data_IF_763174484703
#
_entry.id   IF_763174484703
#
_cell.length_a   1.000
_cell.length_b   1.000
_cell.length_c   1.000
_cell.angle_alpha   90.00
_cell.angle_beta   90.00
_cell.angle_gamma   90.00
#
_symmetry.space_group_name_H-M   'P 1'
#
loop_
_entity.id
_entity.type
_entity.pdbx_description
1 polymer ?
#
# COMPACT_ATOMS: atom_id res chain seq x y z
N UNK A 1 4.15 -12.20 -11.27
CA UNK A 1 3.22 -12.55 -12.83
C UNK A 1 1.48 -12.31 -12.49
N UNK A 2 1.05 -11.45 -13.55
CA UNK A 2 -0.34 -11.53 -13.47
C UNK A 2 -1.16 -12.49 -13.63
N UNK A 3 -2.14 -13.32 -13.14
CA UNK A 3 -2.47 -14.49 -13.89
C UNK A 3 -3.79 -14.08 -15.19
N UNK A 4 -3.86 -14.79 -15.77
CA UNK A 4 -4.89 -14.23 -17.42
C UNK A 4 -6.62 -13.96 -16.68
N UNK A 5 -7.06 -14.69 -16.12
CA UNK A 5 -8.18 -13.99 -15.64
C UNK A 5 -8.14 -12.80 -14.38
N UNK A 6 -6.98 -12.42 -14.07
CA UNK A 6 -6.68 -10.90 -13.60
C UNK A 6 -6.55 -10.08 -14.17
N UNK A 7 -5.67 -10.62 -15.31
CA UNK A 7 -5.22 -9.75 -16.84
C UNK A 7 -6.67 -8.61 -17.21
N UNK A 8 -7.74 -9.92 -17.67
CA UNK A 8 -9.21 -9.34 -18.15
C UNK A 8 -9.77 -8.29 -16.94
N UNK A 9 -9.85 -8.29 -15.97
CA UNK A 9 -10.58 -7.66 -14.66
C UNK A 9 -9.58 -6.40 -14.81
N UNK A 10 -8.21 -6.25 -14.49
CA UNK A 10 -7.90 -5.39 -14.33
C UNK A 10 -7.84 -4.46 -15.63
N UNK A 11 -8.32 -5.03 -17.13
CA UNK A 11 -8.66 -4.05 -18.04
C UNK A 11 -10.06 -3.71 -18.31
N UNK A 12 -10.82 -4.69 -18.02
CA UNK A 12 -11.97 -4.06 -17.32
C UNK A 12 -12.15 -2.91 -16.42
N UNK A 13 -11.57 -2.64 -15.73
CA UNK A 13 -11.72 -1.71 -14.31
C UNK A 13 -10.87 -1.18 -15.00
N UNK A 14 -9.62 -0.46 -15.11
CA UNK A 14 -9.31 0.51 -16.25
C UNK A 14 -9.86 1.34 -17.22
N UNK A 15 -10.67 0.51 -17.92
CA UNK A 15 -11.52 0.75 -19.03
C UNK A 15 -12.70 1.50 -18.72
N UNK A 16 -13.25 1.40 -17.47
CA UNK A 16 -14.27 1.68 -16.69
C UNK A 16 -14.36 3.02 -16.11
N UNK A 17 -13.36 2.90 -15.48
CA UNK A 17 -12.82 3.91 -14.49
C UNK A 17 -12.35 5.28 -15.49
N UNK A 18 -11.57 4.85 -16.67
CA UNK A 18 -11.33 6.00 -17.68
C UNK A 18 -12.67 6.48 -18.95
N UNK A 19 -13.44 5.45 -18.70
CA UNK A 19 -14.85 5.69 -19.30
C UNK A 19 -15.66 6.47 -18.78
N UNK A 20 -16.01 6.56 -17.24
CA UNK A 20 -16.73 7.14 -16.28
C UNK A 20 -15.70 8.47 -15.95
N UNK A 21 -14.38 8.65 -16.35
CA UNK A 21 -14.09 10.25 -15.79
C UNK A 21 -13.33 10.28 -14.99
N UNK A 22 -13.71 8.90 -14.06
CA UNK A 22 -13.51 8.62 -12.35
C UNK A 22 -11.81 9.88 -11.94
N UNK A 23 -11.90 10.98 -10.99
CA UNK A 23 -11.35 12.19 -11.31
C UNK A 23 -10.69 11.43 -9.63
N UNK A 24 -11.16 10.37 -8.62
CA UNK A 24 -10.03 9.38 -7.69
C UNK A 24 -10.01 10.93 -6.46
N UNK A 25 -10.83 11.64 -6.39
CA UNK A 25 -10.93 12.89 -5.64
C UNK A 25 -11.05 12.34 -4.24
N UNK A 26 -12.12 11.30 -3.80
CA UNK A 26 -12.94 10.55 -2.48
C UNK A 26 -12.24 9.63 -2.62
N UNK A 27 -11.21 8.85 -3.03
CA UNK A 27 -10.63 7.40 -2.87
C UNK A 27 -9.80 7.82 -1.69
N UNK A 28 -9.67 6.24 -0.66
CA UNK A 28 -9.03 6.51 0.39
C UNK A 28 -7.85 5.10 0.15
N UNK A 29 -7.23 4.74 -0.38
CA UNK A 29 -6.08 4.14 -0.77
C UNK A 29 -5.56 3.81 1.12
N UNK A 30 -5.47 2.07 1.16
CA UNK A 30 -4.84 1.44 2.52
C UNK A 30 -3.91 0.19 1.96
N UNK A 31 -3.07 0.37 3.33
CA UNK A 31 -2.65 -0.91 2.59
C UNK A 31 -1.55 -1.08 3.85
N UNK A 32 -0.86 -2.62 4.08
CA UNK A 32 -0.09 -2.95 5.05
C UNK A 32 1.50 -3.18 4.42
N UNK A 33 2.52 -2.78 5.35
CA UNK A 33 4.09 -3.47 4.93
C UNK A 33 4.28 -3.91 5.99
N UNK A 34 5.67 -4.50 6.11
CA UNK A 34 5.99 -4.95 6.78
C UNK A 34 7.65 -4.27 6.57
N UNK A 35 8.72 -3.73 7.95
CA UNK A 35 10.05 -3.66 7.71
C UNK A 35 10.96 -4.45 8.90
N UNK A 36 12.01 -5.10 8.53
CA UNK A 36 12.74 -5.64 9.39
C UNK A 36 13.71 -4.98 9.89
N UNK A 37 14.43 -4.74 10.97
CA UNK A 37 14.83 -3.77 11.60
C UNK A 37 16.30 -4.16 11.16
N UNK A 38 17.02 -5.43 10.69
CA UNK A 38 18.06 -5.41 10.30
C UNK A 38 17.95 -6.73 9.28
N UNK A 39 17.06 -5.93 8.40
CA UNK A 39 17.08 -6.91 6.73
C UNK A 39 18.09 -6.43 5.88
N UNK A 40 18.97 -7.76 5.52
CA UNK A 40 19.95 -8.06 4.98
C UNK A 40 19.94 -7.63 3.73
N UNK A 41 20.22 -6.59 3.44
CA UNK A 41 20.19 -5.65 2.13
C UNK A 41 22.06 -5.51 1.95
N UNK A 42 22.68 -6.62 2.34
CA UNK A 42 24.52 -6.31 1.96
C UNK A 42 24.58 -6.44 0.67
N UNK A 43 24.78 -5.85 -0.29
CA UNK A 43 25.28 -6.48 -1.81
C UNK A 43 26.94 -6.78 -1.44
N UNK A 44 26.91 -8.00 -1.57
CA UNK A 44 28.66 -8.40 -1.97
C UNK A 44 29.05 -8.79 -3.37
N UNK A 45 30.43 -8.05 -3.50
CA UNK A 45 31.15 -7.98 -4.85
C UNK A 45 31.54 -9.19 -4.77
N UNK A 46 31.86 -10.64 -5.46
CA UNK A 46 32.83 -11.63 -4.91
C UNK A 46 33.06 -11.78 -6.69
N UNK A 47 34.57 -12.86 -6.74
CA UNK A 47 34.74 -13.19 -7.69
C UNK A 47 34.12 -14.19 -8.23
N UNK A 48 34.43 -14.47 -9.40
CA UNK A 48 32.82 -15.50 -10.36
C UNK A 48 32.76 -16.86 -9.45
N UNK A 49 33.97 -17.62 -9.06
CA UNK A 49 34.00 -18.69 -8.69
C UNK A 49 34.78 -19.26 -7.01
N UNK A 50 33.93 -17.78 -6.54
CA UNK A 50 34.50 -17.52 -4.79
C UNK A 50 32.95 -17.96 -4.25
N UNK A 51 33.22 -18.80 -3.17
CA UNK A 51 32.12 -19.01 -2.15
C UNK A 51 31.59 -17.77 -1.76
N UNK A 52 30.26 -17.61 -1.76
CA UNK A 52 29.42 -16.49 -1.04
C UNK A 52 29.50 -16.26 0.45
N UNK A 53 29.87 -15.77 0.88
CA UNK A 53 30.07 -14.87 2.62
C UNK A 53 28.43 -15.88 2.94
N UNK A 54 28.32 -16.23 4.09
CA UNK A 54 27.21 -17.17 4.45
C UNK A 54 26.61 -15.78 5.76
N UNK A 55 25.93 -14.55 5.51
CA UNK A 55 25.95 -14.18 6.37
C UNK A 55 24.95 -14.65 7.42
N UNK A 56 24.91 -14.07 9.08
CA UNK A 56 24.19 -14.97 9.79
C UNK A 56 22.80 -14.20 9.72
N UNK A 57 21.77 -15.05 9.69
CA UNK A 57 20.37 -14.33 9.52
C UNK A 57 19.90 -15.03 11.18
N UNK A 58 19.64 -13.30 11.86
CA UNK A 58 18.88 -13.70 13.42
C UNK A 58 18.26 -14.95 13.04
N UNK A 59 17.35 -15.73 14.10
CA UNK A 59 16.83 -16.59 13.91
C UNK A 59 15.30 -16.15 14.79
N UNK A 60 14.44 -15.20 15.08
CA UNK A 60 13.96 -14.54 15.10
C UNK A 60 14.52 -12.86 14.86
N UNK A 61 13.96 -13.08 13.54
CA UNK A 61 14.00 -11.17 12.72
C UNK A 61 12.94 -10.51 13.94
N UNK A 62 12.84 -9.60 14.21
CA UNK A 62 12.01 -8.38 14.57
C UNK A 62 11.90 -7.63 13.40
N UNK A 63 10.68 -7.88 13.20
CA UNK A 63 9.27 -7.36 11.84
C UNK A 63 8.71 -6.61 13.11
N UNK A 64 8.23 -5.29 12.13
CA UNK A 64 7.66 -4.37 12.75
C UNK A 64 6.23 -4.21 11.59
N UNK A 65 4.85 -4.64 11.81
CA UNK A 65 3.79 -4.03 10.56
C UNK A 65 3.38 -2.49 11.10
N UNK A 66 2.86 -2.47 9.86
CA UNK A 66 1.88 -1.21 9.91
C UNK A 66 1.44 -0.92 8.50
N UNK A 67 0.22 -0.35 9.26
CA UNK A 67 -0.64 0.35 8.28
C UNK A 67 -0.72 1.34 8.40
N UNK A 68 -1.73 1.59 7.02
CA UNK A 68 -2.11 3.54 6.70
C UNK A 68 -2.70 3.43 6.00
N UNK A 69 -3.37 4.93 5.64
CA UNK A 69 -3.88 5.26 4.65
C UNK A 69 -3.37 6.69 3.52
N UNK A 70 -3.96 7.05 2.76
CA UNK A 70 -3.52 7.64 1.94
C UNK A 70 -4.66 8.71 1.17
N UNK A 71 -4.97 9.61 0.83
CA UNK A 71 -6.15 10.10 0.25
C UNK A 71 -5.60 11.27 0.13
N UNK A 72 -6.56 11.93 -1.19
CA UNK A 72 -6.45 13.36 -1.62
C UNK A 72 -6.89 14.64 -0.38
N UNK A 73 -7.39 13.96 0.45
CA UNK A 73 -7.58 14.64 1.46
C UNK A 73 -6.52 14.69 2.73
N UNK A 74 -5.22 13.93 2.45
CA UNK A 74 -4.41 13.54 3.73
C UNK A 74 -4.22 12.45 3.71
N UNK A 75 -3.59 11.75 5.34
CA UNK A 75 -3.55 10.70 5.74
C UNK A 75 -4.22 10.29 6.63
N UNK A 76 -4.33 8.69 7.03
CA UNK A 76 -4.35 8.36 8.20
C UNK A 76 -3.90 8.71 9.16
N UNK A 77 -4.04 8.18 10.76
CA UNK A 77 -2.71 7.64 11.55
C UNK A 77 -2.34 6.45 11.04
N UNK A 78 -1.07 6.47 11.33
CA UNK A 78 -0.47 5.51 11.15
C UNK A 78 -0.21 4.69 12.25
N UNK A 79 -0.70 3.37 11.96
CA UNK A 79 -0.97 1.96 13.25
C UNK A 79 0.57 1.15 13.01
N UNK A 80 1.12 0.77 13.85
CA UNK A 80 2.19 -0.12 14.41
C UNK A 80 2.11 -1.10 15.06
N UNK A 81 2.04 -2.17 14.48
CA UNK A 81 1.79 -3.34 15.33
C UNK A 81 3.05 -4.70 15.03
N UNK A 82 2.26 -5.42 15.86
CA UNK A 82 3.79 -6.94 15.60
C UNK A 82 3.10 -8.12 15.47
N UNK A 83 1.87 -8.67 16.12
CA UNK A 83 1.49 -9.83 16.23
C UNK A 83 0.80 -9.75 14.05
N UNK A 84 0.70 -11.17 14.26
CA UNK A 84 -0.34 -11.19 13.08
C UNK A 84 -1.54 -10.85 12.68
N UNK A 85 -2.06 -10.37 11.76
CA UNK A 85 -2.85 -9.33 11.87
C UNK A 85 -4.31 -10.42 11.56
N UNK A 86 -4.56 -11.14 12.43
CA UNK A 86 -6.45 -11.46 12.25
C UNK A 86 -7.36 -10.80 11.38
N UNK A 87 -8.41 -11.52 10.74
CA UNK A 87 -9.74 -10.38 10.71
C UNK A 87 -10.38 -9.58 12.20
N UNK A 88 -10.12 -10.48 13.28
CA UNK A 88 -10.83 -9.57 14.05
C UNK A 88 -9.59 -8.60 14.83
N UNK A 89 -8.39 -8.62 14.59
CA UNK A 89 -7.56 -8.03 14.75
C UNK A 89 -7.71 -6.57 13.72
N UNK A 90 -8.00 -6.86 12.69
CA UNK A 90 -8.48 -6.00 11.46
C UNK A 90 -9.04 -4.73 11.84
N UNK A 91 -10.32 -5.88 12.51
CA UNK A 91 -11.79 -5.25 12.53
C UNK A 91 -11.39 -3.84 13.47
N UNK A 92 -11.06 -4.61 14.91
CA UNK A 92 -11.03 -4.21 16.33
C UNK A 92 -10.15 -2.90 16.63
N UNK A 93 -8.55 -3.17 15.40
CA UNK A 93 -7.25 -2.31 15.97
C UNK A 93 -7.28 -1.57 14.52
N UNK A 94 -7.73 -1.89 13.60
CA UNK A 94 -6.93 -1.46 11.95
C UNK A 94 -8.34 -0.04 11.75
N UNK A 95 -9.44 -0.88 11.92
CA UNK A 95 -10.39 -0.34 11.13
C UNK A 95 -11.48 1.05 11.93
N UNK A 96 -11.42 0.33 13.38
CA UNK A 96 -11.80 1.66 14.64
C UNK A 96 -10.81 2.18 14.45
N UNK A 97 -9.85 2.65 14.88
CA UNK A 97 -8.39 3.28 15.13
C UNK A 97 -8.02 4.10 14.22
N UNK A 98 -7.95 3.25 12.90
CA UNK A 98 -7.19 4.30 11.77
C UNK A 98 -8.46 4.79 10.59
N UNK A 99 -9.36 3.61 10.25
CA UNK A 99 -10.26 3.92 9.14
C UNK A 99 -11.45 4.89 9.22
N UNK A 100 -12.43 4.34 10.28
CA UNK A 100 -13.66 4.86 10.61
C UNK A 100 -13.71 6.42 11.22
N UNK A 101 -12.40 6.52 11.99
CA UNK A 101 -12.18 7.97 12.70
C UNK A 101 -11.93 8.36 11.51
N UNK A 102 -10.90 8.91 10.55
CA UNK A 102 -10.39 9.04 9.82
C UNK A 102 -11.50 9.84 8.70
N UNK A 103 -12.31 8.73 8.32
CA UNK A 103 -13.65 9.02 7.53
C UNK A 103 -14.43 10.22 7.88
N UNK A 104 -14.70 9.62 9.16
CA UNK A 104 -15.48 10.52 9.59
C UNK A 104 -15.50 12.01 9.77
N UNK A 105 -13.62 12.27 10.25
CA UNK A 105 -13.37 13.53 10.03
C UNK A 105 -12.62 13.96 8.84
N UNK A 106 -12.86 13.36 7.65
CA UNK A 106 -12.33 14.30 6.56
C UNK A 106 -13.26 14.20 5.14
N UNK A 107 -14.00 12.62 5.24
CA UNK A 107 -15.07 12.89 4.39
C UNK A 107 -16.55 12.30 5.13
N UNK A 108 -17.25 13.61 5.55
CA UNK A 108 -18.06 13.38 6.05
C UNK A 108 -19.48 13.30 5.03
N UNK A 109 -19.08 13.74 3.86
CA UNK A 109 -19.82 13.48 2.45
C UNK A 109 -19.82 12.42 1.67
N UNK A 110 -19.05 12.35 1.24
CA UNK A 110 -18.53 10.67 0.44
C UNK A 110 -17.39 10.19 0.27
N UNK A 111 -17.00 8.90 0.28
CA UNK A 111 -15.50 8.03 0.45
C UNK A 111 -15.60 7.34 -0.54
N UNK A 112 -14.50 6.52 -1.51
CA UNK A 112 -14.54 5.30 -1.07
C UNK A 112 -13.26 4.73 -0.38
N UNK A 113 -13.47 3.49 -0.05
CA UNK A 113 -12.83 3.17 0.54
C UNK A 113 -11.79 1.77 -0.19
N UNK A 114 -10.45 1.79 -0.46
CA UNK A 114 -10.19 0.50 -1.28
C UNK A 114 -8.88 -0.50 -0.28
N UNK A 115 -9.07 -1.29 -0.31
CA UNK A 115 -8.29 -2.25 0.86
C UNK A 115 -8.17 -3.74 -1.16
N UNK A 116 -6.66 -4.36 -0.49
CA UNK A 116 -6.99 -5.85 -1.23
C UNK A 116 -7.96 -6.39 -1.16
N UNK A 117 -7.64 -8.23 -1.96
CA UNK A 117 -8.81 -9.06 -1.65
C UNK A 117 -7.89 -10.00 -0.38
N UNK A 118 -7.40 -9.48 0.39
CA UNK A 118 -6.81 -10.39 1.20
C UNK A 118 -8.05 -11.48 2.08
N UNK A 119 -8.03 -12.43 2.61
CA UNK A 119 -8.49 -12.74 2.97
C UNK A 119 -9.64 -12.31 4.38
N UNK A 120 -8.42 -11.90 5.21
CA UNK A 120 -8.86 -10.77 6.16
C UNK A 120 -9.75 -9.42 6.23
N UNK A 121 -9.66 -9.04 4.82
CA UNK A 121 -10.39 -7.72 3.79
C UNK A 121 -11.65 -8.18 3.71
N UNK A 122 -11.57 -9.66 3.57
CA UNK A 122 -12.67 -9.79 2.56
C UNK A 122 -13.70 -11.05 3.39
N UNK A 123 -12.99 -11.22 4.27
CA UNK A 123 -13.73 -11.95 5.69
C UNK A 123 -15.25 -11.69 5.49
N UNK A 124 -16.85 -12.54 5.69
CA UNK A 124 -18.11 -12.00 6.23
C UNK A 124 -17.74 -10.89 7.27
N UNK A 125 -17.23 -11.25 8.67
CA UNK A 125 -16.98 -10.43 9.42
C UNK A 125 -16.84 -8.76 9.32
N UNK A 126 -15.43 -8.57 8.03
CA UNK A 126 -15.00 -7.53 7.79
C UNK A 126 -16.36 -6.59 7.16
N UNK A 127 -16.68 -7.42 6.13
CA UNK A 127 -18.23 -6.87 5.48
C UNK A 127 -18.98 -6.43 5.82
N UNK A 128 -19.30 -6.88 6.92
CA UNK A 128 -20.60 -6.82 8.10
C UNK A 128 -20.61 -5.41 8.77
N UNK A 129 -19.14 -5.74 9.50
CA UNK A 129 -18.47 -4.30 9.77
C UNK A 129 -18.66 -3.11 8.94
N UNK A 130 -17.90 -3.30 7.73
CA UNK A 130 -18.31 -2.03 7.14
C UNK A 130 -19.68 -1.61 6.70
N UNK A 131 -20.03 -2.53 6.41
CA UNK A 131 -21.59 -2.25 5.98
C UNK A 131 -22.10 -1.25 7.37
N UNK A 132 -22.28 -1.71 8.63
CA UNK A 132 -22.70 -1.59 9.51
C UNK A 132 -22.20 -0.05 10.37
N UNK A 133 -20.78 0.56 9.77
CA UNK A 133 -20.57 1.57 9.85
C UNK A 133 -20.59 2.15 8.07
N UNK A 134 -21.15 2.02 7.38
CA UNK A 134 -21.80 2.74 6.10
C UNK A 134 -20.30 2.99 5.52
N UNK A 135 -19.61 2.10 5.49
CA UNK A 135 -18.30 2.41 4.82
C UNK A 135 -18.42 2.09 3.09
N UNK A 136 -18.38 2.98 2.43
CA UNK A 136 -18.37 2.50 0.71
C UNK A 136 -17.12 1.87 0.48
N UNK A 137 -17.02 0.73 0.10
CA UNK A 137 -15.56 0.13 0.23
C UNK A 137 -15.82 -0.03 -1.46
N UNK A 138 -14.77 -0.56 -1.97
CA UNK A 138 -14.79 -0.87 -3.22
C UNK A 138 -14.52 -1.80 -3.95
N UNK A 139 -15.26 -2.84 -3.58
CA UNK A 139 -15.77 -4.47 -3.59
C UNK A 139 -15.16 -5.06 -4.80
N UNK A 140 -15.19 -4.88 -6.10
CA UNK A 140 -14.42 -5.19 -7.46
C UNK A 140 -13.02 -4.88 -7.45
N UNK A 141 -12.22 -4.26 -6.65
CA UNK A 141 -11.37 -3.86 -6.64
C UNK A 141 -10.07 -5.29 -7.65
N UNK A 142 -9.13 -5.42 -8.88
CA UNK A 142 -8.70 -6.13 -9.40
C UNK A 142 -7.80 -7.23 -8.72
N UNK A 143 -7.51 -8.08 -8.17
CA UNK A 143 -6.89 -8.84 -7.79
C UNK A 143 -5.15 -9.08 -8.20
N UNK A 144 -4.10 -8.91 -8.05
CA UNK A 144 -2.86 -8.75 -8.19
C UNK A 144 -2.66 -7.93 -9.16
N UNK A 145 -3.19 -6.47 -8.03
CA UNK A 145 -3.00 -4.87 -9.11
C UNK A 145 -2.14 -4.22 -7.73
N UNK A 146 -1.13 -4.13 -7.38
CA UNK A 146 -0.35 -3.56 -6.84
C UNK A 146 0.28 -2.04 -7.34
N UNK A 147 0.21 -1.86 -8.85
CA UNK A 147 0.69 -0.93 -9.36
C UNK A 147 -0.23 0.10 -9.68
N UNK A 148 -1.67 -0.53 -9.16
CA UNK A 148 -3.32 0.56 -8.95
C UNK A 148 -3.54 0.82 -7.90
N UNK A 149 -2.36 0.31 -6.64
CA UNK A 149 -2.54 0.78 -4.87
C UNK A 149 -1.25 1.36 -4.72
N UNK A 150 -2.03 2.98 -4.91
CA UNK A 150 -0.91 3.76 -4.62
C UNK A 150 -0.16 4.10 -3.64
N UNK A 151 -0.37 3.74 -2.95
CA UNK A 151 0.13 3.24 -1.44
C UNK A 151 1.55 2.70 -1.06
N UNK A 152 1.55 1.60 -2.27
CA UNK A 152 2.57 0.53 -2.30
C UNK A 152 4.09 1.27 -2.74
N UNK A 153 3.26 2.47 -3.33
CA UNK A 153 4.45 3.37 -3.54
C UNK A 153 5.62 3.93 -2.78
N UNK A 154 4.04 4.41 -1.61
CA UNK A 154 4.28 5.25 -0.41
C UNK A 154 5.69 4.05 0.55
N UNK A 155 4.53 3.29 0.64
CA UNK A 155 5.87 2.06 1.26
C UNK A 155 7.26 1.77 0.69
N UNK A 156 7.35 2.18 -0.48
CA UNK A 156 8.78 2.24 -1.59
C UNK A 156 9.99 3.20 -0.97
N UNK A 157 8.77 3.98 -1.44
CA UNK A 157 10.02 5.68 -0.40
C UNK A 157 9.85 5.43 0.78
N UNK A 158 9.42 4.97 1.46
CA UNK A 158 9.31 5.44 3.57
C UNK A 158 10.51 3.94 3.52
N UNK A 159 10.35 2.74 2.70
CA UNK A 159 11.20 1.75 3.21
C UNK A 159 12.74 2.34 2.53
N UNK A 160 12.89 3.02 1.60
CA UNK A 160 14.30 3.98 1.16
C UNK A 160 14.30 4.58 2.01
N UNK A 161 13.78 5.26 2.71
CA UNK A 161 14.09 6.52 3.84
C UNK A 161 14.66 6.13 4.75
N UNK A 162 14.11 5.00 5.23
CA UNK A 162 14.47 4.00 6.59
C UNK A 162 15.47 3.54 6.76
N UNK A 163 15.70 2.89 5.28
CA UNK A 163 17.41 2.07 4.74
C UNK A 163 18.20 3.52 5.32
N UNK A 164 17.93 4.37 5.05
CA UNK A 164 19.36 5.55 5.00
C UNK A 164 19.37 6.19 6.65
N UNK A 165 18.69 6.19 7.38
CA UNK A 165 18.31 6.61 8.58
C UNK A 165 18.77 5.31 9.34
N UNK A 166 19.21 3.73 9.29
CA UNK A 166 20.02 2.51 9.68
C UNK A 166 19.75 2.46 11.02
N UNK A 167 18.37 2.52 11.26
CA UNK A 167 18.17 2.16 12.79
C UNK A 167 18.50 0.90 13.76
N UNK A 168 18.48 1.01 14.59
CA UNK A 168 19.88 0.16 15.81
C UNK A 168 18.81 -0.38 16.42
N UNK A 169 17.59 -0.41 17.11
CA UNK A 169 16.82 -0.26 17.85
C UNK A 169 15.15 -0.66 17.21
N UNK A 170 14.48 -1.20 17.74
CA UNK A 170 13.02 -1.34 17.45
C UNK A 170 12.46 -0.24 17.42
N UNK A 171 12.78 0.35 18.90
CA UNK A 171 12.21 1.92 19.27
C UNK A 171 12.26 3.30 18.07
N UNK A 172 13.44 2.97 17.48
CA UNK A 172 14.25 3.83 16.38
C UNK A 172 13.96 3.35 15.44
N UNK A 173 13.38 2.18 14.77
CA UNK A 173 12.64 1.98 13.44
C UNK A 173 10.60 2.43 13.54
N UNK A 174 10.33 2.21 15.21
CA UNK A 174 9.04 2.51 15.13
C UNK A 174 8.88 3.92 15.04
N UNK A 175 9.94 4.74 15.95
CA UNK A 175 9.77 6.42 16.00
C UNK A 175 10.48 7.12 14.30
N UNK A 176 11.56 6.62 13.86
CA UNK A 176 11.35 6.40 12.09
C UNK A 176 10.40 6.71 10.79
N UNK A 177 9.57 5.53 11.49
CA UNK A 177 8.07 5.43 10.61
C UNK A 177 7.30 6.23 10.72
N UNK A 178 6.92 6.77 12.14
CA UNK A 178 6.22 7.34 12.48
C UNK A 178 6.32 8.94 12.09
N UNK A 179 7.86 9.26 11.99
CA UNK A 179 8.48 10.47 12.11
C UNK A 179 8.35 10.85 10.36
N UNK A 180 8.60 9.87 9.81
CA UNK A 180 8.77 9.88 8.14
C UNK A 180 7.03 9.98 7.61
N UNK A 181 6.29 8.89 7.89
CA UNK A 181 5.24 9.24 8.00
C UNK A 181 4.62 11.06 8.33
N UNK A 182 4.58 11.74 9.25
CA UNK A 182 3.91 12.54 9.65
C UNK A 182 4.84 13.58 8.98
N UNK A 183 6.14 13.57 8.45
CA UNK A 183 6.91 14.49 7.70
C UNK A 183 7.13 14.53 6.07
N UNK A 184 6.86 13.09 5.91
CA UNK A 184 6.59 13.32 4.02
C UNK A 184 5.47 13.34 3.56
N UNK A 185 4.44 12.46 4.36
CA UNK A 185 3.40 12.40 4.02
C UNK A 185 2.03 13.87 3.76
N UNK A 186 2.70 14.54 3.31
CA UNK A 186 1.46 16.04 2.82
C UNK A 186 0.58 15.47 2.20
N UNK A 187 -0.15 16.71 2.43
CA UNK A 187 -1.71 16.42 0.64
C UNK A 187 -1.26 16.41 -0.40
N UNK A 188 -0.14 17.76 -0.66
CA UNK A 188 0.70 17.69 -2.27
C UNK A 188 1.17 16.24 -2.61
N UNK A 189 2.12 15.68 -1.64
CA UNK A 189 2.22 14.43 -1.41
C UNK A 189 1.71 13.13 -1.81
N UNK A 190 0.32 13.17 -1.30
CA UNK A 190 -0.64 12.07 -1.48
C UNK A 190 -1.00 12.55 -2.81
N UNK A 191 -1.37 13.42 -3.23
CA UNK A 191 -2.27 14.31 -4.72
C UNK A 191 -1.25 13.37 -5.67
N UNK A 192 0.15 13.72 -5.55
CA UNK A 192 0.89 13.47 -6.90
C UNK A 192 1.75 11.73 -6.54
N UNK A 193 1.31 10.94 -5.56
CA UNK A 193 1.16 9.51 -5.85
C UNK A 193 0.23 9.37 -6.20
N UNK A 194 -1.57 9.52 -5.90
CA UNK A 194 -3.15 9.41 -6.41
C UNK A 194 -2.92 9.92 -7.92
N UNK A 195 -2.32 10.79 -8.35
CA UNK A 195 -2.31 11.43 -9.92
C UNK A 195 -1.54 10.06 -10.72
N UNK A 196 -0.48 9.40 -9.94
CA UNK A 196 -0.08 8.09 -11.01
C UNK A 196 -1.42 7.18 -11.53
N UNK A 197 -2.28 6.93 -10.79
CA UNK A 197 -3.63 6.28 -11.47
C UNK A 197 -3.66 6.81 -12.38
N UNK A 198 -3.84 8.01 -13.07
CA UNK A 198 -3.95 8.66 -14.62
C UNK A 198 -3.08 7.61 -15.36
N UNK A 199 -1.82 8.20 -15.06
CA UNK A 199 -0.65 7.17 -16.15
C UNK A 199 -0.87 5.39 -16.14
N UNK A 200 -1.02 4.92 -14.56
CA UNK A 200 -0.83 3.41 -15.03
C UNK A 200 -2.10 2.46 -15.73
N UNK A 201 -3.60 3.58 -15.60
CA UNK A 201 -4.47 2.75 -16.07
C UNK A 201 -4.45 2.81 -17.35
N UNK A 202 -4.25 3.71 -18.26
CA UNK A 202 -4.03 3.11 -19.85
C UNK A 202 -3.15 2.35 -20.47
N UNK A 203 -2.25 2.57 -19.61
CA UNK A 203 -0.74 1.40 -19.86
C UNK A 203 -1.08 0.05 -19.50
N UNK A 204 -1.78 -0.10 -18.16
CA UNK A 204 -2.66 -1.35 -18.49
C UNK A 204 -3.42 -1.57 -19.38
N UNK A 205 -4.38 -0.91 -20.28
CA UNK A 205 -5.39 -0.96 -20.74
C UNK A 205 -4.67 -1.62 -22.45
N UNK A 206 -3.62 -0.88 -22.86
CA UNK A 206 -2.74 -0.94 -23.78
C UNK A 206 -1.57 -2.33 -23.30
N UNK A 207 -1.06 -2.67 -22.53
CA UNK A 207 -0.75 -3.84 -22.34
C UNK A 207 -1.29 -4.79 -21.97
N UNK A 208 -2.58 -4.88 -22.11
CA UNK A 208 -3.46 -6.59 -21.77
C UNK A 208 -3.56 -6.84 -20.48
N UNK A 209 -3.52 -5.64 -19.47
CA UNK A 209 -3.71 -6.11 -18.46
C UNK A 209 -2.57 -6.57 -17.14
N UNK A 210 -1.43 -7.05 -18.66
CA UNK A 210 -0.08 -7.33 -17.81
C UNK A 210 0.40 -5.76 -16.56
N UNK A 211 1.29 -6.47 -15.69
CA UNK A 211 2.02 -5.68 -14.60
C UNK A 211 2.47 -4.15 -15.43
N UNK A 212 1.94 -3.15 -14.61
CA UNK A 212 3.30 -2.06 -15.66
C UNK A 212 4.22 -2.04 -15.29
N UNK A 213 4.83 -1.97 -14.37
CA UNK A 213 5.92 -2.33 -13.77
C UNK A 213 6.84 -0.95 -14.09
N UNK A 214 7.95 -0.66 -14.50
CA UNK A 214 8.93 0.62 -14.57
C UNK A 214 8.61 1.04 -15.86
N UNK A 215 7.28 0.51 -17.36
CA UNK A 215 6.88 0.93 -17.84
C UNK A 215 6.23 2.10 -17.82
N UNK A 216 5.99 2.67 -16.54
CA UNK A 216 5.42 4.07 -16.23
C UNK A 216 6.59 5.25 -16.82
N UNK A 217 7.53 4.66 -15.82
CA UNK A 217 8.63 5.43 -16.11
C UNK A 217 9.31 5.52 -17.14
N UNK A 218 9.18 4.64 -18.33
CA UNK A 218 9.69 4.91 -19.53
C UNK A 218 8.82 5.71 -20.62
N UNK A 219 7.49 5.39 -20.79
CA UNK A 219 6.65 5.84 -21.56
C UNK A 219 6.40 7.88 -21.46
N UNK A 220 6.07 7.92 -19.86
CA UNK A 220 5.94 9.83 -19.82
C UNK A 220 7.38 10.58 -19.46
N UNK A 221 8.83 10.02 -19.82
CA UNK A 221 9.92 10.98 -20.22
C UNK A 221 9.67 11.78 -21.15
N UNK A 222 8.40 12.86 -21.42
CA UNK A 222 8.26 14.15 -21.72
C UNK A 222 7.80 15.46 -20.54
#
# INVERSE_FOLDING_TARGET
MVHDANKVKRVAFAKENIANNDNFDNIIFTDEFSVQLHGNKIVIYRKRDSVAPVLPKPKHPLNVHVWAGISRRGTTSILVFENIMTSAFYINSILVSGLIPFINRVYPDTHRFQQDNDPKHTSNATKDFLKQHSTNWWDNWPAESPDFNLIEMVWSMMKSRLSKKEPRTKEDLINGIKSSWREDMTIAICNNFIDHIFKVMPIAVVIGGRATGDLSKKIFQE
#
